data_IF_696384412690
#
_entry.id   IF_696384412690
#
_cell.length_a   1.000
_cell.length_b   1.000
_cell.length_c   1.000
_cell.angle_alpha   90.00
_cell.angle_beta   90.00
_cell.angle_gamma   90.00
#
_symmetry.space_group_name_H-M   'P 1'
#
loop_
_entity.id
_entity.type
_entity.pdbx_description
1 polymer ?
#
# COMPACT_ATOMS: atom_id res chain seq x y z
N UNK A 1 42.33 35.54 6.79
CA UNK A 1 41.51 36.48 6.00
C UNK A 1 40.51 34.63 5.67
N UNK A 2 39.26 34.98 6.39
CA UNK A 2 38.57 35.36 7.25
C UNK A 2 37.25 35.58 6.38
N UNK A 3 36.40 34.41 6.40
CA UNK A 3 35.13 34.47 5.73
C UNK A 3 34.25 33.72 6.30
N UNK A 4 33.23 34.44 7.13
CA UNK A 4 31.82 33.51 7.94
C UNK A 4 30.78 32.85 7.32
N UNK A 5 30.38 32.08 8.00
CA UNK A 5 29.21 31.54 8.28
C UNK A 5 28.34 32.35 8.68
N UNK A 6 27.23 32.46 7.51
CA UNK A 6 25.91 33.11 8.28
C UNK A 6 24.56 31.88 8.42
N UNK A 7 24.44 31.67 9.70
CA UNK A 7 23.06 30.89 9.62
C UNK A 7 22.22 32.04 10.05
N UNK A 8 20.36 31.34 10.48
CA UNK A 8 19.63 31.67 11.17
C UNK A 8 19.12 33.81 11.18
N UNK A 9 17.26 33.06 11.12
CA UNK A 9 16.61 32.89 11.71
C UNK A 9 15.41 33.26 10.41
N UNK A 10 14.32 33.01 11.05
CA UNK A 10 13.04 33.35 10.03
C UNK A 10 12.15 34.49 11.08
N UNK A 11 11.22 34.79 9.80
CA UNK A 11 9.81 35.71 10.36
C UNK A 11 8.97 35.33 10.48
N UNK A 12 8.34 34.94 11.69
CA UNK A 12 6.93 34.91 12.12
C UNK A 12 5.70 36.29 11.63
N UNK A 13 4.92 36.17 10.82
CA UNK A 13 3.59 37.40 10.93
C UNK A 13 2.13 36.81 10.96
N UNK A 14 1.68 36.83 12.20
CA UNK A 14 0.67 36.59 12.82
C UNK A 14 -0.25 36.65 11.53
N UNK A 15 -1.48 36.35 11.51
CA UNK A 15 -3.10 36.54 10.98
C UNK A 15 -3.57 35.77 12.18
N UNK A 16 -4.70 36.85 12.61
CA UNK A 16 -5.55 36.75 13.89
C UNK A 16 -7.18 36.44 13.30
N UNK A 17 -8.01 35.95 13.72
CA UNK A 17 -9.23 35.67 13.60
C UNK A 17 -10.02 36.95 13.25
N UNK A 18 -11.31 37.01 12.48
CA UNK A 18 -12.19 37.87 13.27
C UNK A 18 -13.70 37.32 12.51
N UNK A 19 -14.05 36.82 13.35
CA UNK A 19 -16.11 36.47 13.80
C UNK A 19 -16.46 37.38 13.26
N UNK A 20 -17.69 37.60 12.25
CA UNK A 20 -18.54 38.10 12.25
C UNK A 20 -20.12 37.13 11.90
N UNK A 21 -20.95 37.20 12.90
CA UNK A 21 -22.41 36.81 12.89
C UNK A 21 -22.95 38.11 13.19
N UNK A 22 -24.26 37.80 12.02
CA UNK A 22 -25.62 38.48 12.88
C UNK A 22 -26.40 39.04 11.13
N UNK A 23 -27.48 38.60 11.25
CA UNK A 23 -28.84 39.09 11.76
C UNK A 23 -29.79 38.06 11.83
N UNK A 24 -30.87 38.17 12.98
CA UNK A 24 -31.92 37.71 13.04
C UNK A 24 -33.38 38.52 13.03
N UNK A 25 -34.63 38.64 12.54
CA UNK A 25 -36.11 39.23 13.06
C UNK A 25 -36.61 38.62 11.58
N UNK A 26 -38.17 38.50 12.19
CA UNK A 26 -38.89 38.74 13.44
C UNK A 26 -40.32 37.47 12.65
N UNK A 27 -41.24 37.27 14.21
CA UNK A 27 -42.81 36.44 14.08
C UNK A 27 -43.34 35.63 13.92
N UNK A 28 -43.80 35.22 15.40
CA UNK A 28 -45.19 35.42 16.04
C UNK A 28 -46.32 34.71 15.26
N UNK A 29 -47.43 34.24 16.10
CA UNK A 29 -47.72 34.34 17.60
C UNK A 29 -48.77 32.57 17.02
N UNK A 30 -49.58 32.20 18.61
CA UNK A 30 -50.37 31.70 18.50
C UNK A 30 -50.28 30.03 19.92
N UNK A 31 -49.96 29.74 20.55
CA UNK A 31 -50.45 29.56 22.25
C UNK A 31 -51.70 28.42 22.18
N UNK A 32 -51.62 27.55 23.20
CA UNK A 32 -52.16 27.02 24.31
C UNK A 32 -51.45 26.15 24.63
N UNK A 33 -51.62 25.36 25.97
CA UNK A 33 -51.74 23.98 26.49
C UNK A 33 -50.65 23.30 27.64
N UNK A 34 -51.37 24.28 29.06
CA UNK A 34 -50.44 23.50 30.21
C UNK A 34 -50.13 22.04 30.17
N UNK A 35 -49.32 21.63 31.09
CA UNK A 35 -49.41 20.30 31.47
C UNK A 35 -48.55 20.52 32.85
N UNK A 36 -48.18 20.48 33.89
CA UNK A 36 -47.44 20.32 34.97
C UNK A 36 -46.34 19.48 34.96
N UNK A 37 -44.81 19.70 35.24
CA UNK A 37 -43.92 18.58 35.74
C UNK A 37 -43.97 17.90 37.33
N UNK A 38 -43.94 17.07 37.81
CA UNK A 38 -43.59 16.55 39.05
C UNK A 38 -42.15 16.95 39.39
N UNK A 39 -41.92 17.77 40.74
CA UNK A 39 -41.09 18.39 41.44
C UNK A 39 -39.97 16.89 40.99
N UNK A 40 -38.54 17.24 40.64
CA UNK A 40 -36.87 16.66 41.03
C UNK A 40 -36.94 16.37 42.26
N UNK A 41 -36.73 15.23 43.50
CA UNK A 41 -36.28 15.11 44.27
C UNK A 41 -34.67 15.12 43.80
N UNK A 42 -34.10 16.06 44.69
CA UNK A 42 -33.15 16.33 44.96
C UNK A 42 -32.05 15.08 45.41
N UNK A 43 -31.72 14.27 44.73
CA UNK A 43 -30.81 13.22 45.32
C UNK A 43 -29.23 14.04 46.07
N UNK A 44 -29.11 13.29 47.53
CA UNK A 44 -28.02 13.70 48.20
C UNK A 44 -27.23 12.92 47.45
N UNK A 45 -26.27 13.72 46.94
CA UNK A 45 -24.68 12.98 46.68
C UNK A 45 -24.26 12.45 48.03
N UNK A 46 -23.87 10.81 48.31
CA UNK A 46 -22.96 10.60 48.83
C UNK A 46 -21.17 10.89 48.62
N UNK A 47 -20.88 11.34 48.69
CA UNK A 47 -19.30 11.33 47.93
C UNK A 47 -18.35 10.57 48.85
N UNK A 48 -18.46 9.31 48.40
CA UNK A 48 -17.63 7.72 48.65
C UNK A 48 -16.07 8.11 47.96
N UNK A 49 -15.32 7.61 48.68
CA UNK A 49 -14.03 7.67 47.82
C UNK A 49 -13.57 8.23 46.68
N UNK A 50 -13.05 8.82 46.09
CA UNK A 50 -12.59 8.59 44.45
C UNK A 50 -11.79 7.62 44.04
N UNK A 51 -12.30 6.35 43.00
CA UNK A 51 -11.60 5.09 42.93
C UNK A 51 -10.51 6.01 41.68
N UNK A 52 -9.05 5.27 41.89
CA UNK A 52 -7.71 5.90 41.20
C UNK A 52 -8.47 5.74 39.55
N UNK A 53 -7.94 7.11 38.80
CA UNK A 53 -8.67 7.02 37.26
C UNK A 53 -7.76 5.25 36.82
N UNK A 54 -8.55 4.26 36.40
CA UNK A 54 -8.13 3.31 35.65
C UNK A 54 -6.93 3.72 34.55
N UNK A 55 -5.90 2.81 34.79
CA UNK A 55 -5.09 3.26 33.51
C UNK A 55 -5.52 2.92 32.38
N UNK A 56 -5.48 3.95 31.54
CA UNK A 56 -5.54 4.08 30.00
C UNK A 56 -5.23 2.97 29.15
N UNK A 57 -5.50 2.16 29.31
CA UNK A 57 -5.05 0.67 28.17
C UNK A 57 -4.96 1.50 27.30
N UNK A 58 -3.60 1.21 26.70
CA UNK A 58 -3.09 1.79 25.13
C UNK A 58 -4.09 1.24 23.82
N UNK A 59 -4.11 2.38 23.31
CA UNK A 59 -5.11 2.09 22.27
C UNK A 59 -5.01 0.95 21.20
N UNK A 60 -5.14 0.34 20.86
CA UNK A 60 -4.31 -1.09 19.90
C UNK A 60 -4.32 -0.61 18.60
N UNK A 61 -2.89 -0.13 18.33
CA UNK A 61 -2.65 0.21 16.44
C UNK A 61 -3.82 -0.30 15.94
N UNK A 62 -4.26 0.18 14.63
CA UNK A 62 -5.23 0.09 13.57
C UNK A 62 -5.10 -1.11 13.11
N UNK A 63 -3.25 -1.50 13.17
CA UNK A 63 -3.03 -2.79 12.74
C UNK A 63 -2.73 -3.95 13.47
N UNK A 64 -3.67 -3.90 14.59
CA UNK A 64 -3.84 -5.25 15.80
C UNK A 64 -5.87 -5.03 15.34
N UNK A 65 -6.22 -4.24 14.69
CA UNK A 65 -7.66 -4.34 14.61
C UNK A 65 -8.20 -4.64 13.69
N UNK A 66 -7.73 -5.17 12.60
CA UNK A 66 -7.94 -5.45 11.06
C UNK A 66 -7.33 -6.83 10.23
N UNK A 67 -7.17 -8.12 11.18
CA UNK A 67 -6.92 -9.09 10.60
C UNK A 67 -8.02 -9.79 11.53
N UNK A 68 -8.53 -10.23 10.55
CA UNK A 68 -9.71 -11.37 9.60
C UNK A 68 -8.01 -12.33 9.01
N UNK A 69 -8.45 -13.33 9.60
CA UNK A 69 -7.56 -13.91 8.96
C UNK A 69 -7.73 -14.37 7.27
N UNK A 70 -7.12 -13.59 6.50
CA UNK A 70 -7.16 -13.60 5.08
C UNK A 70 -6.75 -15.16 4.55
N UNK A 71 -7.20 -16.02 3.66
CA UNK A 71 -7.23 -16.76 3.50
C UNK A 71 -5.49 -17.18 3.30
N UNK A 72 -5.18 -18.26 3.84
CA UNK A 72 -3.36 -18.72 3.69
C UNK A 72 -3.47 -19.51 2.44
N UNK A 73 -2.07 -19.99 2.02
CA UNK A 73 -2.16 -20.90 1.15
C UNK A 73 -2.38 -22.03 1.39
N UNK A 74 -2.92 -23.03 0.35
CA UNK A 74 -3.34 -24.34 0.76
C UNK A 74 -2.40 -24.91 1.69
N UNK A 75 -2.58 -25.77 2.77
CA UNK A 75 -1.72 -26.70 3.30
C UNK A 75 -0.81 -27.45 2.12
N UNK A 76 0.10 -27.34 2.97
CA UNK A 76 1.76 -27.97 2.65
C UNK A 76 2.38 -27.16 1.45
N UNK A 77 1.77 -25.49 0.96
CA UNK A 77 2.30 -24.76 0.64
C UNK A 77 3.99 -24.00 0.89
N UNK A 78 4.52 -23.34 0.27
CA UNK A 78 5.99 -23.09 0.45
C UNK A 78 6.26 -21.62 0.27
N UNK A 79 5.99 -20.75 0.89
CA UNK A 79 6.31 -19.41 0.41
C UNK A 79 8.29 -18.96 0.47
N UNK A 80 8.66 -18.75 -0.74
CA UNK A 80 10.63 -18.96 -0.62
C UNK A 80 10.80 -17.49 -1.72
N UNK A 81 12.06 -16.68 -1.38
CA UNK A 81 12.86 -16.04 -2.41
C UNK A 81 12.86 -17.19 -3.36
N UNK A 82 12.97 -16.43 -4.73
CA UNK A 82 12.88 -17.28 -5.85
C UNK A 82 14.54 -17.26 -5.75
N UNK A 83 14.48 -19.01 -6.75
CA UNK A 83 16.02 -18.98 -7.49
C UNK A 83 16.34 -19.04 -8.91
N UNK A 84 17.44 -19.37 -9.02
CA UNK A 84 17.96 -19.31 -10.90
C UNK A 84 17.07 -19.79 -11.64
N UNK A 85 16.51 -21.48 -10.85
CA UNK A 85 15.99 -22.48 -11.19
C UNK A 85 14.43 -21.96 -11.76
N UNK A 86 13.22 -21.20 -11.01
CA UNK A 86 12.12 -21.06 -10.91
C UNK A 86 11.86 -19.64 -11.97
N UNK A 87 13.15 -19.54 -12.81
CA UNK A 87 12.61 -18.16 -13.99
C UNK A 87 11.85 -18.34 -15.23
N UNK A 88 11.77 -19.70 -15.51
CA UNK A 88 11.16 -20.02 -16.79
C UNK A 88 9.30 -19.64 -15.90
N UNK A 89 9.70 -20.63 -15.03
CA UNK A 89 7.97 -20.08 -14.74
C UNK A 89 7.58 -19.01 -14.29
N UNK A 90 8.16 -17.87 -13.49
CA UNK A 90 8.12 -16.50 -13.35
C UNK A 90 7.95 -15.86 -14.55
N UNK A 91 8.49 -15.98 -15.89
CA UNK A 91 7.84 -15.18 -16.69
C UNK A 91 6.53 -16.02 -17.77
N UNK A 92 6.42 -17.35 -17.36
CA UNK A 92 5.59 -17.95 -17.70
C UNK A 92 4.23 -17.42 -16.88
N UNK A 93 4.19 -17.30 -15.70
CA UNK A 93 3.43 -16.11 -14.80
C UNK A 93 3.57 -14.68 -15.44
N UNK A 94 4.14 -14.06 -16.15
CA UNK A 94 4.52 -12.76 -15.96
C UNK A 94 3.55 -12.99 -17.72
N UNK A 95 3.54 -13.31 -18.64
CA UNK A 95 2.97 -13.94 -19.55
C UNK A 95 1.58 -14.05 -19.58
N UNK A 96 0.75 -14.53 -18.16
CA UNK A 96 -0.41 -14.99 -18.03
C UNK A 96 -0.51 -13.43 -17.57
N UNK A 97 -0.12 -12.32 -16.62
CA UNK A 97 -0.28 -11.64 -16.16
C UNK A 97 -0.45 -10.17 -17.56
N UNK A 98 -0.03 -10.68 -18.78
CA UNK A 98 0.11 -9.46 -19.82
C UNK A 98 -1.13 -10.08 -20.70
N UNK A 99 -1.71 -11.24 -20.72
CA UNK A 99 -2.71 -11.54 -21.53
C UNK A 99 -3.61 -10.87 -20.72
N UNK A 100 -3.67 -11.24 -18.78
CA UNK A 100 -5.03 -10.68 -18.18
C UNK A 100 -4.91 -8.67 -18.19
N UNK A 101 -3.90 -8.21 -18.67
CA UNK A 101 -4.01 -6.81 -19.01
C UNK A 101 -4.44 -6.51 -20.44
N UNK A 102 -4.61 -7.42 -21.56
CA UNK A 102 -5.16 -7.07 -22.49
C UNK A 102 -4.07 -6.87 -23.87
N UNK A 103 -2.70 -7.28 -23.12
CA UNK A 103 -1.56 -7.07 -24.49
C UNK A 103 -2.39 -8.33 -25.47
N UNK A 104 -1.60 -7.93 -26.71
CA UNK A 104 -1.46 -9.17 -27.97
C UNK A 104 -1.14 -10.25 -27.94
N UNK A 105 -1.90 -11.51 -28.50
CA UNK A 105 -1.30 -12.46 -28.03
C UNK A 105 -0.13 -12.80 -29.21
N UNK A 106 -0.21 -12.02 -30.19
CA UNK A 106 1.51 -12.44 -31.07
C UNK A 106 2.50 -11.72 -30.00
N UNK A 107 2.35 -10.27 -28.93
CA UNK A 107 3.00 -9.64 -28.64
C UNK A 107 3.80 -10.86 -27.10
N UNK A 108 2.79 -11.31 -27.09
CA UNK A 108 2.86 -12.50 -25.82
C UNK A 108 3.81 -13.25 -25.96
N UNK A 109 3.86 -13.90 -27.63
CA UNK A 109 4.42 -15.42 -27.83
C UNK A 109 5.62 -14.80 -28.01
N UNK A 110 5.75 -13.54 -28.47
CA UNK A 110 7.49 -13.11 -29.08
C UNK A 110 8.40 -13.62 -27.97
N UNK A 111 9.37 -14.24 -28.31
CA UNK A 111 10.33 -14.87 -27.22
C UNK A 111 11.37 -13.55 -26.95
N UNK A 112 11.58 -12.96 -27.98
CA UNK A 112 12.55 -11.27 -27.46
C UNK A 112 12.58 -11.18 -26.11
N UNK A 113 11.40 -10.58 -25.66
CA UNK A 113 11.05 -10.15 -24.21
C UNK A 113 10.95 -11.23 -23.15
N UNK A 114 10.31 -12.46 -23.68
CA UNK A 114 10.49 -13.89 -22.41
C UNK A 114 12.25 -13.29 -21.87
N UNK A 115 13.26 -13.72 -22.96
CA UNK A 115 14.90 -13.72 -23.17
C UNK A 115 15.24 -12.61 -22.13
N UNK A 116 14.74 -11.67 -22.28
CA UNK A 116 14.80 -10.51 -21.53
C UNK A 116 14.64 -10.31 -20.52
N UNK A 117 13.41 -10.76 -20.31
CA UNK A 117 12.39 -11.24 -18.94
C UNK A 117 13.37 -12.00 -18.41
N UNK A 118 13.90 -12.98 -18.47
CA UNK A 118 14.80 -14.03 -17.92
C UNK A 118 16.21 -13.52 -17.59
N UNK A 119 17.09 -12.33 -18.73
CA UNK A 119 17.96 -12.24 -18.24
C UNK A 119 17.93 -11.50 -17.29
N UNK A 120 16.84 -10.41 -16.86
CA UNK A 120 16.78 -9.51 -16.31
C UNK A 120 16.52 -10.08 -14.90
N UNK A 121 15.65 -11.05 -14.63
CA UNK A 121 15.32 -11.52 -13.70
C UNK A 121 16.97 -12.08 -13.01
N UNK A 122 17.45 -13.18 -13.70
CA UNK A 122 18.55 -13.52 -13.23
C UNK A 122 19.69 -12.40 -12.72
N UNK A 123 19.67 -11.46 -13.16
CA UNK A 123 20.43 -10.33 -12.90
C UNK A 123 20.12 -9.85 -11.30
N UNK A 124 19.11 -9.76 -11.48
CA UNK A 124 18.27 -9.21 -9.58
C UNK A 124 17.91 -10.52 -8.88
N UNK A 125 18.13 -11.56 -9.21
CA UNK A 125 17.27 -12.38 -7.85
C UNK A 125 18.72 -12.32 -6.92
N UNK A 126 19.68 -11.84 -6.99
CA UNK A 126 20.70 -11.11 -5.79
C UNK A 126 21.10 -9.85 -5.66
N UNK A 127 20.61 -9.22 -6.12
CA UNK A 127 20.31 -7.56 -6.03
C UNK A 127 19.59 -7.44 -4.15
N UNK A 128 20.37 -6.52 -4.07
CA UNK A 128 19.66 -5.95 -2.24
C UNK A 128 18.18 -4.93 -2.71
N UNK A 129 18.14 -4.37 -3.70
CA UNK A 129 17.33 -3.18 -3.91
C UNK A 129 16.03 -4.10 -4.21
N UNK A 130 16.00 -5.62 -4.53
CA UNK A 130 15.07 -6.32 -5.72
C UNK A 130 14.54 -7.92 -4.48
N UNK A 131 13.12 -8.16 -4.72
CA UNK A 131 13.07 -9.28 -3.84
C UNK A 131 11.83 -9.93 -4.87
N UNK A 132 12.01 -11.22 -4.94
CA UNK A 132 11.50 -11.72 -5.51
C UNK A 132 10.69 -12.95 -4.99
N UNK A 133 9.43 -13.19 -4.94
CA UNK A 133 9.14 -13.84 -3.67
C UNK A 133 7.85 -14.91 -4.78
N UNK A 134 8.45 -16.20 -4.76
CA UNK A 134 7.08 -17.57 -5.50
C UNK A 134 6.66 -18.38 -3.92
N UNK A 135 5.72 -18.69 -4.61
CA UNK A 135 4.91 -19.17 -3.67
C UNK A 135 4.94 -20.88 -4.48
N UNK A 136 4.90 -21.86 -3.69
CA UNK A 136 5.16 -23.41 -4.55
C UNK A 136 4.02 -24.41 -3.59
N UNK A 137 3.46 -24.62 -4.81
CA UNK A 137 2.42 -26.22 -4.20
C UNK A 137 2.97 -27.55 -5.13
N UNK A 138 3.14 -28.21 -3.81
CA UNK A 138 3.55 -29.96 -4.01
C UNK A 138 4.76 -29.79 -5.34
N UNK A 139 5.58 -28.94 -4.53
CA UNK A 139 7.04 -29.05 -5.63
C UNK A 139 7.41 -28.29 -6.79
N UNK A 140 5.80 -27.62 -6.93
CA UNK A 140 5.88 -26.68 -7.81
C UNK A 140 5.49 -24.63 -7.90
N UNK A 141 6.15 -23.91 -8.25
CA UNK A 141 5.43 -22.49 -8.23
C UNK A 141 4.65 -22.46 -9.09
N UNK A 142 3.79 -21.77 -8.10
CA UNK A 142 2.35 -21.57 -8.66
C UNK A 142 1.92 -19.99 -8.67
N UNK A 143 2.68 -19.52 -7.98
CA UNK A 143 2.64 -17.63 -8.03
C UNK A 143 3.88 -16.92 -7.42
N UNK A 144 4.09 -16.14 -8.06
CA UNK A 144 4.98 -15.00 -7.61
C UNK A 144 4.74 -13.22 -7.55
N UNK A 145 5.72 -12.61 -7.25
CA UNK A 145 5.71 -11.45 -7.17
C UNK A 145 6.90 -10.72 -6.91
N UNK A 146 7.03 -9.71 -7.61
CA UNK A 146 8.02 -8.83 -7.36
C UNK A 146 8.51 -7.55 -6.99
N UNK A 147 9.31 -7.42 -5.43
CA UNK A 147 9.29 -5.91 -5.43
C UNK A 147 10.77 -5.72 -5.22
N UNK A 148 10.53 -4.25 -5.39
CA UNK A 148 11.65 -3.68 -6.09
C UNK A 148 12.13 -2.04 -4.99
N UNK A 149 13.01 -1.97 -4.35
CA UNK A 149 13.06 -0.73 -3.71
C UNK A 149 13.71 0.71 -4.89
N UNK A 150 12.85 1.76 -4.81
CA UNK A 150 13.37 2.67 -5.88
C UNK A 150 13.67 3.68 -5.14
N UNK A 151 14.76 4.52 -5.42
CA UNK A 151 15.73 5.76 -4.90
C UNK A 151 14.57 6.57 -5.12
N UNK A 152 14.16 7.17 -4.29
CA UNK A 152 12.52 8.20 -5.04
C UNK A 152 13.14 9.22 -3.87
N UNK A 153 13.67 10.54 -4.45
CA UNK A 153 13.74 11.70 -3.70
C UNK A 153 13.08 12.06 -2.40
N UNK A 154 13.92 12.73 -1.09
CA UNK A 154 12.79 12.75 -0.10
C UNK A 154 11.92 13.90 -0.25
N UNK A 155 10.80 14.08 0.39
CA UNK A 155 9.40 15.06 -0.01
C UNK A 155 9.15 15.35 1.37
N UNK A 156 7.97 16.48 1.74
CA UNK A 156 7.68 17.11 2.81
C UNK A 156 7.04 15.65 3.49
N UNK A 157 6.34 14.37 2.63
CA UNK A 157 5.76 13.35 3.28
C UNK A 157 6.44 12.12 3.24
N UNK A 158 7.68 11.99 2.53
CA UNK A 158 8.21 10.91 3.30
C UNK A 158 9.60 11.17 3.09
N UNK A 159 10.80 10.92 3.95
CA UNK A 159 11.73 10.34 3.89
C UNK A 159 12.97 9.59 3.19
N UNK A 160 12.25 8.41 3.67
CA UNK A 160 13.20 7.34 2.79
C UNK A 160 12.50 7.26 1.04
N UNK A 161 12.76 5.62 1.16
CA UNK A 161 12.91 5.15 -0.29
C UNK A 161 11.17 4.70 -0.75
N UNK A 162 11.24 4.76 -1.78
CA UNK A 162 10.01 3.82 -2.21
C UNK A 162 9.71 2.43 -2.48
N UNK A 163 8.84 1.89 -2.33
CA UNK A 163 8.65 0.20 -2.67
C UNK A 163 7.46 0.36 -3.87
N UNK A 164 7.95 -0.42 -5.08
CA UNK A 164 7.06 -1.02 -5.80
C UNK A 164 7.09 -2.73 -5.91
N UNK A 165 5.69 -2.95 -5.51
CA UNK A 165 5.15 -4.26 -6.62
C UNK A 165 4.93 -3.73 -7.40
N UNK A 166 5.70 -5.33 -8.41
CA UNK A 166 4.96 -5.99 -9.87
C UNK A 166 4.82 -7.28 -9.92
N UNK A 167 4.69 -7.90 -11.29
CA UNK A 167 4.39 -9.34 -11.29
C UNK A 167 3.98 -9.91 -10.66
N UNK A 168 2.47 -9.47 -10.08
CA UNK A 168 2.23 -10.19 -9.24
C UNK A 168 1.00 -10.97 -9.80
N UNK A 169 1.27 -12.56 -10.07
CA UNK A 169 0.77 -13.40 -10.66
C UNK A 169 0.35 -14.78 -9.71
N UNK A 170 -0.77 -15.48 -10.46
CA UNK A 170 -0.79 -16.60 -9.68
C UNK A 170 -1.61 -17.49 -11.07
N UNK A 171 -1.20 -18.84 -11.80
CA UNK A 171 -1.57 -19.77 -12.36
C UNK A 171 -3.47 -19.98 -12.20
N UNK A 172 -4.27 -20.02 -13.08
CA UNK A 172 -5.90 -20.06 -12.92
C UNK A 172 -6.27 -20.95 -12.30
N UNK A 173 -5.58 -22.32 -12.45
CA UNK A 173 -5.72 -23.65 -11.34
C UNK A 173 -5.69 -23.16 -9.64
N UNK A 174 -4.86 -22.22 -9.68
CA UNK A 174 -4.54 -21.87 -8.21
C UNK A 174 -5.08 -20.65 -7.37
N UNK A 175 -5.93 -19.99 -8.76
CA UNK A 175 -6.41 -18.91 -8.03
C UNK A 175 -7.59 -18.91 -6.63
N UNK A 176 -7.96 -18.14 -5.78
CA UNK A 176 -8.82 -18.21 -4.80
C UNK A 176 -8.52 -18.96 -3.45
N UNK A 177 -7.06 -19.64 -4.07
CA UNK A 177 -5.84 -20.23 -2.52
C UNK A 177 -5.50 -19.58 -1.62
N UNK A 178 -5.70 -18.52 -1.85
CA UNK A 178 -4.44 -17.75 -0.63
C UNK A 178 -2.80 -17.00 -1.15
N UNK A 179 -2.79 -17.56 -2.27
CA UNK A 179 -1.33 -17.70 -2.75
C UNK A 179 -0.71 -16.20 -2.85
N UNK A 180 -1.83 -15.14 -3.88
CA UNK A 180 -1.56 -13.85 -4.17
C UNK A 180 -1.50 -13.09 -2.77
N UNK A 181 -2.10 -13.70 -1.90
CA UNK A 181 -2.31 -12.74 -0.65
C UNK A 181 -0.31 -13.49 0.11
N UNK A 182 -0.09 -14.46 0.32
CA UNK A 182 0.97 -15.27 0.56
C UNK A 182 2.12 -14.01 0.21
N UNK A 183 2.41 -14.14 -1.36
CA UNK A 183 3.67 -13.66 -1.80
C UNK A 183 3.25 -12.24 -1.73
N UNK A 184 1.97 -11.45 -1.43
CA UNK A 184 2.23 -10.04 -1.13
C UNK A 184 2.81 -9.96 0.27
N UNK A 185 2.10 -10.65 1.02
CA UNK A 185 1.86 -10.45 2.65
C UNK A 185 3.91 -10.84 3.07
N UNK A 186 4.50 -11.77 2.14
CA UNK A 186 6.15 -11.78 2.37
C UNK A 186 6.81 -10.68 1.70
N UNK A 187 6.44 -9.86 0.73
CA UNK A 187 6.74 -8.94 -0.08
C UNK A 187 6.99 -7.20 1.10
N UNK A 188 5.45 -7.64 1.85
CA UNK A 188 5.50 -6.10 2.77
C UNK A 188 6.56 -6.94 3.88
N UNK A 189 6.32 -8.01 4.34
CA UNK A 189 7.33 -8.29 5.59
C UNK A 189 8.98 -8.31 5.25
N UNK A 190 9.50 -8.15 3.95
CA UNK A 190 10.63 -7.51 3.52
C UNK A 190 11.09 -6.53 3.47
N UNK A 191 10.06 -5.63 2.79
CA UNK A 191 10.12 -4.75 2.78
C UNK A 191 10.23 -3.90 4.29
N UNK A 192 9.28 -4.25 5.39
CA UNK A 192 9.40 -3.93 6.39
C UNK A 192 10.82 -3.89 7.40
N UNK A 193 11.43 -5.01 6.97
CA UNK A 193 12.22 -5.80 7.94
C UNK A 193 13.95 -5.60 7.19
N UNK A 194 13.84 -5.52 5.61
CA UNK A 194 15.12 -5.16 5.23
C UNK A 194 15.30 -4.29 4.41
N UNK A 195 14.68 -2.93 4.72
CA UNK A 195 14.42 -1.98 3.62
C UNK A 195 14.67 -0.91 4.54
N UNK A 196 14.07 0.49 3.79
CA UNK A 196 14.41 1.74 4.39
C UNK A 196 12.87 2.27 3.80
N UNK A 197 11.90 1.50 2.67
CA UNK A 197 11.08 2.08 2.52
C UNK A 197 9.37 2.35 3.49
N UNK A 198 9.49 3.15 3.02
CA UNK A 198 8.00 3.96 3.75
C UNK A 198 6.49 4.02 3.05
N UNK A 199 6.78 4.09 1.62
CA UNK A 199 5.76 3.45 0.69
C UNK A 199 5.59 2.60 -0.36
N UNK A 200 4.68 1.69 -0.28
CA UNK A 200 4.80 0.95 -1.33
C UNK A 200 3.62 1.09 -2.07
N UNK A 201 3.73 1.01 -3.56
CA UNK A 201 3.05 1.21 -4.83
C UNK A 201 3.13 -0.15 -5.53
N UNK A 202 1.70 -0.35 -6.08
CA UNK A 202 1.36 -0.77 -7.22
C UNK A 202 0.28 -0.69 -8.10
N UNK A 203 0.37 -1.60 -9.06
CA UNK A 203 -0.94 -1.08 -10.10
C UNK A 203 -1.58 -1.97 -10.22
N UNK A 204 -2.87 -1.71 -10.11
CA UNK A 204 -4.02 -3.40 -9.32
C UNK A 204 -5.01 -3.29 -10.36
N UNK A 205 -5.36 -4.16 -11.23
CA UNK A 205 -6.32 -4.71 -12.07
C UNK A 205 -7.62 -4.69 -11.20
N UNK A 206 -8.70 -4.56 -11.58
CA UNK A 206 -10.33 -3.97 -11.41
C UNK A 206 -10.59 -5.16 -10.44
N UNK A 207 -10.06 -6.35 -10.66
CA UNK A 207 -10.32 -8.24 -10.21
C UNK A 207 -9.14 -8.33 -8.68
N UNK A 208 -8.26 -7.29 -8.86
CA UNK A 208 -7.36 -7.60 -8.01
C UNK A 208 -6.82 -6.45 -6.48
N UNK A 209 -8.20 -5.79 -7.04
CA UNK A 209 -8.29 -4.58 -5.71
C UNK A 209 -8.41 -4.88 -4.67
N UNK A 210 -9.41 -5.82 -4.36
CA UNK A 210 -9.77 -6.13 -2.83
C UNK A 210 -8.70 -7.04 -2.09
N UNK A 211 -8.03 -7.53 -2.77
CA UNK A 211 -7.12 -8.05 -2.20
C UNK A 211 -5.74 -7.10 -1.71
N UNK A 212 -5.55 -6.02 -2.74
CA UNK A 212 -4.58 -4.74 -2.15
C UNK A 212 -5.03 -4.07 -0.58
N UNK A 213 -6.36 -4.14 -1.01
CA UNK A 213 -7.24 -2.71 0.14
C UNK A 213 -7.17 -3.84 1.26
N UNK A 214 -6.93 -5.28 1.81
CA UNK A 214 -6.78 -6.11 3.10
C UNK A 214 -5.37 -5.51 3.70
N UNK A 215 -4.27 -5.39 2.74
CA UNK A 215 -3.08 -4.90 3.28
C UNK A 215 -3.21 -3.14 3.41
N UNK A 216 -4.60 -2.70 3.56
CA UNK A 216 -4.47 -1.15 3.89
C UNK A 216 -3.50 -0.33 2.32
N UNK A 217 -3.59 -0.74 1.21
CA UNK A 217 -3.44 -0.03 -0.19
C UNK A 217 -4.91 1.08 -0.45
N UNK A 218 -4.67 1.98 -0.56
CA UNK A 218 -5.21 2.80 -1.32
C UNK A 218 -5.46 3.57 -2.53
N UNK A 219 -6.36 3.69 -3.16
CA UNK A 219 -6.35 4.46 -4.30
C UNK A 219 -4.94 6.00 -4.48
N UNK A 220 -4.78 6.27 -5.71
CA UNK A 220 -3.42 7.19 -5.61
C UNK A 220 -4.31 8.23 -5.81
N UNK A 221 -4.49 9.39 -5.21
CA UNK A 221 -5.61 10.68 -5.47
C UNK A 221 -5.06 11.18 -7.12
N UNK A 222 -3.95 10.69 -7.44
CA UNK A 222 -3.78 11.30 -8.76
C UNK A 222 -3.74 10.27 -9.77
N UNK A 223 -3.82 10.03 -10.86
CA UNK A 223 -3.81 9.05 -11.84
C UNK A 223 -2.85 8.60 -12.23
N UNK A 224 -2.40 7.75 -12.78
CA UNK A 224 -0.85 7.63 -13.76
C UNK A 224 -1.45 7.99 -14.85
N UNK A 225 -0.68 8.71 -15.48
CA UNK A 225 -0.68 9.35 -16.89
C UNK A 225 0.50 8.66 -17.79
N UNK A 226 0.67 7.55 -18.36
CA UNK A 226 1.75 7.60 -19.45
C UNK A 226 1.97 8.16 -20.84
N UNK A 227 2.84 8.02 -21.27
CA UNK A 227 3.40 8.71 -22.37
C UNK A 227 4.41 7.87 -23.55
N UNK A 228 4.05 6.56 -24.05
CA UNK A 228 4.93 6.21 -25.18
C UNK A 228 6.07 6.76 -25.59
N UNK A 229 7.15 6.65 -25.67
CA UNK A 229 8.51 7.37 -26.38
C UNK A 229 8.95 6.56 -27.63
N UNK A 230 8.81 6.61 -28.53
CA UNK A 230 9.31 5.77 -29.76
C UNK A 230 10.99 6.25 -29.87
N UNK A 231 12.00 5.18 -29.79
CA UNK A 231 12.84 5.25 -29.41
C UNK A 231 13.48 4.54 -31.39
N UNK A 232 14.06 5.96 -32.25
CA UNK A 232 14.68 5.15 -33.53
C UNK A 232 15.96 3.98 -33.13
N UNK A 233 15.96 3.02 -33.54
CA UNK A 233 16.97 1.94 -33.71
C UNK A 233 17.73 2.54 -34.71
N UNK A 234 19.08 3.80 -34.32
CA UNK A 234 19.64 3.41 -35.21
C UNK A 234 21.04 2.48 -34.99
N UNK A 235 21.21 1.92 -36.46
CA UNK A 235 21.98 0.67 -36.25
C UNK A 235 23.54 1.44 -36.18
N UNK A 236 24.65 0.78 -35.23
CA UNK A 236 25.37 1.59 -35.33
C UNK A 236 26.28 1.18 -36.65
N UNK A 237 26.77 2.63 -37.24
CA UNK A 237 27.60 2.63 -38.72
C UNK A 237 28.66 1.36 -38.32
N UNK A 238 28.65 0.38 -39.15
CA UNK A 238 29.98 -0.85 -38.69
C UNK A 238 31.43 0.02 -39.46
#
# INVERSE_FOLDING_TARGET
MGRQLRTSAPRAVNRTNHELCHDAHRGSKHTIGRRCSPVRRRRLRQDGPMAPPRPRLPRRTSRERRREPVPGPVEGSVIRPAVPSDGATIVALRALMFEAMGTPAEQISDPTWQEDASRWLQAHLADEHTHVVVAEANGTVVSCAIGQVLDLMPSPTRAGEGGLITNIATFPRHRRLGFTHAVVAALLEWFEEETEVEVVTLNATEAGRDIYADYGFVDSTFPEMRLRLERSTAAPDA
#
